data_IF_267011906377
#
_entry.id   IF_267011906377
#
_cell.length_a   1.000
_cell.length_b   1.000
_cell.length_c   1.000
_cell.angle_alpha   90.00
_cell.angle_beta   90.00
_cell.angle_gamma   90.00
#
_symmetry.space_group_name_H-M   'P 1'
#
loop_
_entity.id
_entity.type
_entity.pdbx_description
1 polymer ?
#
# COMPACT_ATOMS: atom_id res chain seq x y z
N UNK A 1 -16.72 56.11 -45.60
CA UNK A 1 -15.45 55.17 -45.75
C UNK A 1 -15.64 54.80 -44.17
N UNK A 2 -15.28 53.01 -44.49
CA UNK A 2 -15.41 52.19 -43.06
C UNK A 2 -14.81 52.58 -41.89
N UNK A 3 -15.19 52.20 -40.59
CA UNK A 3 -14.59 51.11 -39.37
C UNK A 3 -15.08 50.85 -38.75
N UNK A 4 -16.09 49.50 -38.43
CA UNK A 4 -16.26 48.63 -37.70
C UNK A 4 -15.38 48.30 -36.43
N UNK A 5 -16.22 48.56 -35.14
CA UNK A 5 -15.73 47.56 -34.14
C UNK A 5 -14.82 47.54 -32.45
N UNK A 6 -14.65 47.36 -31.99
CA UNK A 6 -15.49 46.60 -31.29
C UNK A 6 -15.38 46.76 -29.56
N UNK A 7 -16.58 47.06 -28.83
CA UNK A 7 -16.31 46.10 -27.77
C UNK A 7 -15.04 45.26 -26.38
N UNK A 8 -14.65 46.08 -25.37
CA UNK A 8 -14.29 45.00 -24.69
C UNK A 8 -14.85 45.14 -23.53
N UNK A 9 -15.26 44.00 -23.16
CA UNK A 9 -15.82 43.49 -21.82
C UNK A 9 -14.68 42.82 -20.68
N UNK A 10 -15.09 43.27 -19.43
CA UNK A 10 -14.13 43.38 -18.87
C UNK A 10 -14.53 42.30 -17.69
N UNK A 11 -14.24 40.95 -18.82
CA UNK A 11 -14.39 39.90 -17.39
C UNK A 11 -13.86 38.93 -16.38
N UNK A 12 -13.80 39.52 -15.26
CA UNK A 12 -13.35 39.45 -13.91
C UNK A 12 -13.17 37.48 -13.84
N UNK A 13 -12.24 36.98 -14.02
CA UNK A 13 -12.44 35.43 -13.35
C UNK A 13 -11.50 35.28 -12.14
N UNK A 14 -11.72 34.60 -11.34
CA UNK A 14 -11.89 34.11 -10.23
C UNK A 14 -10.60 33.64 -10.13
N UNK A 15 -9.32 33.84 -8.83
CA UNK A 15 -8.50 33.28 -8.53
C UNK A 15 -9.15 32.02 -7.66
N UNK A 16 -9.04 30.71 -8.56
CA UNK A 16 -8.96 29.36 -8.25
C UNK A 16 -7.62 29.23 -7.36
N UNK A 17 -7.52 29.32 -6.03
CA UNK A 17 -6.65 28.46 -5.00
C UNK A 17 -6.43 27.81 -5.26
N UNK A 18 -5.28 26.83 -5.98
CA UNK A 18 -5.18 26.18 -6.21
C UNK A 18 -4.74 24.87 -4.67
N UNK A 19 -5.18 24.56 -4.19
CA UNK A 19 -4.93 23.55 -3.39
C UNK A 19 -3.63 23.22 -3.98
N UNK A 20 -2.79 23.06 -2.50
CA UNK A 20 -0.90 22.67 -3.05
C UNK A 20 -1.17 21.10 -3.18
N UNK A 21 -0.96 20.71 -4.53
CA UNK A 21 -0.77 19.10 -4.80
C UNK A 21 0.66 18.88 -3.90
N UNK A 22 -0.02 18.08 -2.85
CA UNK A 22 1.06 17.60 -2.03
C UNK A 22 1.59 16.73 -3.47
N UNK A 23 3.42 16.56 -3.15
CA UNK A 23 4.40 16.19 -4.10
C UNK A 23 4.22 15.05 -3.98
N UNK A 24 4.33 14.27 -5.29
CA UNK A 24 4.00 12.68 -4.99
C UNK A 24 5.09 12.39 -4.75
N UNK A 25 5.53 11.39 -3.79
CA UNK A 25 6.08 10.88 -3.28
C UNK A 25 7.54 10.46 -4.47
N UNK A 26 8.62 10.72 -4.35
CA UNK A 26 9.83 9.77 -5.11
C UNK A 26 9.64 8.16 -5.13
N UNK A 27 10.40 7.54 -5.78
CA UNK A 27 10.34 6.18 -6.30
C UNK A 27 11.13 5.19 -5.15
N UNK A 28 11.67 6.35 -4.07
CA UNK A 28 12.49 5.25 -3.20
C UNK A 28 11.60 5.07 -1.93
N UNK A 29 10.31 5.86 -1.68
CA UNK A 29 9.53 6.27 -0.69
C UNK A 29 8.58 4.44 -0.75
N UNK A 30 8.50 4.17 -1.97
CA UNK A 30 7.68 2.86 -2.33
C UNK A 30 8.20 1.06 -1.92
N UNK A 31 9.21 1.80 -1.36
CA UNK A 31 10.23 0.52 -0.46
C UNK A 31 9.64 0.70 0.88
N UNK A 32 9.19 0.07 1.49
CA UNK A 32 9.61 -0.49 2.92
C UNK A 32 9.80 -1.23 3.09
N UNK A 33 10.83 -0.94 3.89
CA UNK A 33 12.09 -1.91 4.81
C UNK A 33 11.25 -2.87 6.19
N UNK A 34 10.78 -3.83 6.06
CA UNK A 34 10.45 -4.60 7.33
C UNK A 34 12.08 -5.46 8.38
N UNK A 35 11.77 -5.14 9.65
CA UNK A 35 12.63 -6.35 10.29
C UNK A 35 13.41 -5.31 11.25
N UNK A 36 14.61 -5.99 12.64
CA UNK A 36 15.52 -5.19 13.16
C UNK A 36 16.16 -3.81 12.59
N UNK A 37 16.43 -4.00 11.07
CA UNK A 37 17.40 -2.82 10.83
C UNK A 37 16.49 -2.58 9.29
N UNK A 38 15.28 -2.75 9.49
CA UNK A 38 14.46 -1.93 8.70
C UNK A 38 13.81 -0.48 9.17
N UNK A 39 13.21 0.20 8.25
CA UNK A 39 12.99 1.40 8.30
C UNK A 39 11.50 1.11 9.11
N UNK A 40 10.59 -0.33 9.33
CA UNK A 40 9.73 -0.36 9.94
C UNK A 40 10.00 -1.37 10.72
N UNK A 41 9.95 -1.76 12.27
CA UNK A 41 9.87 -2.71 13.26
C UNK A 41 9.08 -4.02 12.41
N UNK A 42 8.23 -4.00 11.83
CA UNK A 42 7.03 -5.09 11.99
C UNK A 42 6.35 -4.28 10.72
N UNK A 43 5.59 -6.06 9.84
CA UNK A 43 4.76 -5.75 8.85
C UNK A 43 3.46 -5.08 9.42
N UNK A 44 2.80 -4.94 10.09
CA UNK A 44 1.63 -4.32 10.91
C UNK A 44 2.12 -2.80 10.55
N UNK A 45 3.07 -2.47 11.46
CA UNK A 45 4.06 -0.88 11.12
C UNK A 45 3.43 -0.51 9.77
N UNK A 46 4.30 -1.08 8.94
CA UNK A 46 4.70 -0.82 7.38
C UNK A 46 3.33 -0.63 6.42
N UNK A 47 2.47 -1.58 7.18
CA UNK A 47 1.08 -1.39 6.27
C UNK A 47 0.32 -0.31 6.58
N UNK A 48 -0.08 -0.22 8.15
CA UNK A 48 -0.30 1.44 8.76
C UNK A 48 0.53 2.46 8.31
N UNK A 49 1.83 2.93 8.10
CA UNK A 49 2.00 3.30 7.73
C UNK A 49 1.59 3.49 5.93
N UNK A 50 1.16 2.34 5.32
CA UNK A 50 1.00 2.90 4.06
C UNK A 50 -0.77 3.70 3.76
N UNK A 51 -1.50 2.80 4.89
CA UNK A 51 -2.83 3.41 5.08
C UNK A 51 -2.99 5.04 5.54
N UNK A 52 -1.71 5.60 6.56
CA UNK A 52 -1.93 7.20 6.66
C UNK A 52 -1.35 8.01 5.44
N UNK A 53 -0.48 7.61 4.63
CA UNK A 53 0.36 7.88 3.75
C UNK A 53 -0.50 7.66 2.16
N UNK A 54 -1.78 7.10 2.07
CA UNK A 54 -2.34 6.49 1.33
C UNK A 54 -2.23 7.78 -0.50
N UNK A 55 -2.52 8.79 0.09
CA UNK A 55 -2.65 9.89 -1.14
C UNK A 55 -1.45 10.06 -1.40
N UNK A 56 -0.03 9.76 -0.93
CA UNK A 56 1.34 9.95 -1.14
C UNK A 56 1.76 9.18 -2.75
N UNK A 57 1.03 7.90 -2.79
CA UNK A 57 1.30 6.96 -3.48
C UNK A 57 0.22 7.38 -4.97
N UNK A 58 0.78 8.09 -5.54
CA UNK A 58 0.22 8.71 -7.23
C UNK A 58 1.08 7.67 -8.12
N UNK A 59 0.00 6.77 -9.16
CA UNK A 59 0.48 5.85 -9.86
C UNK A 59 1.63 6.77 -10.81
N UNK A 60 1.95 6.90 -11.29
CA UNK A 60 3.14 7.02 -12.50
C UNK A 60 3.41 6.77 -13.74
N UNK A 61 3.42 5.09 -13.48
CA UNK A 61 3.60 4.10 -14.34
C UNK A 61 2.27 3.09 -14.09
N UNK A 62 1.86 2.30 -14.90
CA UNK A 62 1.32 1.06 -15.22
C UNK A 62 2.14 -0.12 -13.65
N UNK A 63 3.46 -0.12 -14.57
CA UNK A 63 4.17 -1.22 -13.61
C UNK A 63 4.63 -0.49 -12.12
N UNK A 64 4.32 0.48 -11.76
CA UNK A 64 4.33 0.99 -10.24
C UNK A 64 4.03 0.01 -9.21
N UNK A 65 4.24 -0.65 -8.61
CA UNK A 65 3.86 -1.09 -7.27
C UNK A 65 4.39 -0.57 -5.97
N UNK A 66 3.89 -1.06 -4.45
CA UNK A 66 4.63 -0.77 -3.35
C UNK A 66 5.07 -2.07 -3.05
N UNK A 67 6.29 -2.20 -2.76
CA UNK A 67 7.12 -3.38 -2.06
C UNK A 67 7.55 -3.03 -0.58
N UNK A 68 6.74 -4.02 0.22
CA UNK A 68 7.20 -4.24 1.61
C UNK A 68 8.12 -5.50 1.76
N UNK A 69 9.26 -4.70 1.97
CA UNK A 69 10.70 -6.35 1.73
C UNK A 69 10.64 -6.67 3.39
N UNK A 70 10.40 -7.70 3.71
CA UNK A 70 10.83 -8.37 4.95
C UNK A 70 12.31 -8.83 4.63
N UNK A 71 13.47 -8.32 5.80
CA UNK A 71 14.39 -8.58 5.77
C UNK A 71 14.82 -8.98 7.10
N UNK A 72 13.99 -9.35 8.12
CA UNK A 72 14.13 -9.90 9.07
C UNK A 72 14.21 -11.58 8.35
N UNK A 73 15.36 -12.63 9.17
CA UNK A 73 15.25 -13.75 9.30
C UNK A 73 14.72 -14.81 10.33
N UNK A 74 14.68 -15.98 10.34
CA UNK A 74 13.89 -16.59 11.69
C UNK A 74 12.30 -17.05 11.40
N UNK A 75 11.63 -16.68 12.56
CA UNK A 75 10.70 -17.10 12.78
C UNK A 75 10.37 -15.85 13.26
N UNK A 76 8.87 -15.24 12.75
CA UNK A 76 8.52 -13.46 13.51
C UNK A 76 7.00 -13.98 13.67
N UNK A 77 6.72 -13.62 15.06
CA UNK A 77 5.36 -13.44 15.64
C UNK A 77 4.26 -12.86 15.16
N UNK A 78 4.15 -12.52 13.62
CA UNK A 78 3.21 -11.35 12.97
C UNK A 78 2.38 -11.48 12.50
N UNK A 79 1.61 -11.27 12.00
CA UNK A 79 0.21 -11.56 11.13
C UNK A 79 0.71 -10.59 9.89
N UNK A 80 -0.10 -10.57 8.67
CA UNK A 80 -0.22 -10.27 7.36
C UNK A 80 -1.73 -9.90 7.46
N UNK A 81 -2.53 -8.37 8.04
CA UNK A 81 -3.87 -8.37 8.14
C UNK A 81 -4.04 -7.36 6.68
N UNK A 82 -4.73 -7.57 5.86
CA UNK A 82 -4.81 -6.17 4.81
C UNK A 82 -6.63 -5.91 4.69
N UNK A 83 -7.13 -5.56 5.30
CA UNK A 83 -8.14 -4.56 4.61
C UNK A 83 -8.15 -3.22 4.04
N UNK A 84 -8.94 -3.59 2.92
CA UNK A 84 -9.41 -2.23 2.83
C UNK A 84 -10.94 -2.37 2.19
N UNK A 85 -11.84 -2.71 3.26
CA UNK A 85 -13.34 -2.57 3.05
C UNK A 85 -13.60 -0.50 2.72
N UNK A 86 -12.69 0.26 3.24
CA UNK A 86 -13.05 1.56 3.84
C UNK A 86 -11.70 2.28 2.77
N UNK A 87 -11.47 1.36 1.65
CA UNK A 87 -10.65 2.46 0.57
C UNK A 87 -9.64 2.77 1.66
N UNK A 88 -9.00 2.24 2.26
CA UNK A 88 -7.53 3.37 3.10
C UNK A 88 -6.32 2.59 2.59
N UNK A 89 -5.68 1.93 1.56
CA UNK A 89 -4.57 1.41 0.99
C UNK A 89 -4.47 2.36 -0.39
N UNK A 90 -3.55 2.46 -0.47
CA UNK A 90 -3.30 3.18 -1.85
C UNK A 90 -3.90 2.38 -3.24
N UNK A 91 -3.81 2.92 -4.30
CA UNK A 91 -4.39 2.44 -5.56
C UNK A 91 -3.29 1.34 -6.18
N UNK A 92 -1.99 1.49 -5.68
CA UNK A 92 -1.14 0.82 -6.38
C UNK A 92 -1.00 -0.53 -5.99
N UNK A 93 -0.72 -1.44 -6.80
CA UNK A 93 -0.39 -3.04 -6.56
C UNK A 93 0.55 -2.81 -5.19
N UNK A 94 0.36 -3.72 -4.02
CA UNK A 94 1.18 -4.03 -2.99
C UNK A 94 1.89 -5.50 -3.20
N UNK A 95 3.13 -5.58 -2.78
CA UNK A 95 3.73 -6.64 -2.80
C UNK A 95 4.43 -6.79 -1.21
N UNK A 96 4.54 -7.90 -0.77
CA UNK A 96 4.68 -8.19 0.71
C UNK A 96 6.06 -9.39 0.50
N UNK A 97 6.79 -9.09 0.29
CA UNK A 97 8.23 -10.23 -0.41
C UNK A 97 8.97 -10.32 1.42
N UNK A 98 9.40 -11.39 1.57
CA UNK A 98 10.89 -12.24 2.05
C UNK A 98 11.58 -12.02 1.32
N UNK A 99 12.91 -11.53 1.72
CA UNK A 99 14.34 -11.98 0.88
C UNK A 99 15.15 -12.42 1.77
N UNK A 100 15.05 -12.79 2.81
CA UNK A 100 16.14 -13.70 3.59
C UNK A 100 16.05 -15.30 3.24
N UNK A 101 17.24 -15.51 3.56
CA UNK A 101 17.39 -17.14 3.46
C UNK A 101 18.19 -18.00 4.25
N UNK A 102 17.32 -18.49 5.15
CA UNK A 102 16.44 -19.41 4.84
C UNK A 102 15.47 -18.43 4.72
N UNK A 103 13.78 -18.65 4.06
CA UNK A 103 12.59 -17.77 4.21
C UNK A 103 12.40 -17.50 5.32
N UNK A 104 11.51 -15.94 5.91
CA UNK A 104 10.91 -15.93 6.78
C UNK A 104 9.82 -16.49 6.93
N UNK A 105 9.54 -17.13 8.22
CA UNK A 105 8.26 -17.55 8.65
C UNK A 105 7.59 -16.83 9.82
N UNK A 106 6.30 -16.73 9.54
CA UNK A 106 5.27 -16.35 10.02
C UNK A 106 4.59 -17.24 11.00
N UNK A 107 4.81 -17.32 12.21
CA UNK A 107 4.01 -17.88 13.54
C UNK A 107 3.26 -16.80 14.36
N UNK A 108 2.82 -16.66 14.21
CA UNK A 108 1.90 -15.73 15.28
C UNK A 108 1.06 -16.21 16.62
N UNK A 109 0.78 -16.42 17.63
CA UNK A 109 0.55 -16.97 18.65
C UNK A 109 -1.04 -17.19 18.64
N UNK A 110 -1.17 -18.11 19.00
CA UNK A 110 -3.11 -18.62 18.85
C UNK A 110 -3.77 -18.69 17.55
N UNK A 111 -5.01 -19.43 17.33
CA UNK A 111 -5.76 -20.08 16.58
C UNK A 111 -6.06 -19.16 15.06
N UNK A 112 -6.21 -17.37 15.32
CA UNK A 112 -6.20 -16.53 14.25
C UNK A 112 -5.89 -17.06 13.06
N UNK A 113 -5.68 -16.81 11.37
CA UNK A 113 -5.24 -16.79 10.61
C UNK A 113 -3.92 -15.98 10.80
N UNK A 114 -2.91 -16.64 9.90
CA UNK A 114 -1.48 -15.69 9.68
C UNK A 114 -2.06 -14.82 9.04
N UNK A 115 -2.74 -14.70 7.41
CA UNK A 115 -2.80 -14.01 6.37
C UNK A 115 -4.31 -13.54 6.16
N UNK A 116 -4.74 -12.65 6.59
CA UNK A 116 -6.52 -12.15 6.66
C UNK A 116 -6.44 -11.30 5.05
N UNK A 117 -6.44 -11.53 3.95
CA UNK A 117 -7.20 -10.74 3.15
C UNK A 117 -8.61 -10.25 3.00
N UNK A 118 -8.70 -8.64 2.73
CA UNK A 118 -10.12 -8.27 3.42
C UNK A 118 -10.83 -7.04 1.75
N UNK A 119 -11.28 -7.59 1.03
CA UNK A 119 -11.50 -6.59 -0.02
C UNK A 119 -10.13 -5.89 -0.88
N UNK A 120 -9.58 -6.42 -1.01
CA UNK A 120 -8.31 -5.95 -1.62
C UNK A 120 -8.23 -6.07 -2.90
N UNK A 121 -7.48 -5.43 -3.97
CA UNK A 121 -6.96 -6.01 -5.24
C UNK A 121 -5.64 -5.73 -5.68
N UNK A 122 -4.86 -6.51 -6.27
CA UNK A 122 -3.21 -6.50 -7.16
C UNK A 122 -2.43 -6.42 -5.53
N UNK A 123 -2.74 -7.20 -5.17
CA UNK A 123 -1.64 -7.83 -3.23
C UNK A 123 -0.93 -9.16 -3.94
N UNK A 124 0.13 -8.73 -3.76
CA UNK A 124 1.70 -10.35 -3.95
C UNK A 124 1.51 -10.49 -2.36
N UNK A 125 1.60 -11.81 -1.85
CA UNK A 125 2.55 -12.36 -0.81
C UNK A 125 3.63 -13.49 -1.68
N UNK A 126 4.58 -13.23 -0.90
CA UNK A 126 5.54 -14.16 -2.01
C UNK A 126 6.93 -14.31 -1.13
N UNK A 127 7.57 -15.95 -0.94
CA UNK A 127 8.49 -15.81 -0.20
C UNK A 127 8.81 -15.54 0.91
N UNK A 128 7.36 -16.26 2.09
CA UNK A 128 7.50 -16.42 2.93
C UNK A 128 7.32 -17.52 3.38
N UNK A 129 7.23 -18.33 4.65
CA UNK A 129 6.93 -19.44 5.06
C UNK A 129 5.96 -19.05 6.31
N UNK A 130 4.79 -20.09 6.24
CA UNK A 130 3.66 -20.14 7.26
C UNK A 130 3.35 -21.27 8.28
N UNK A 131 3.85 -20.71 9.29
CA UNK A 131 3.59 -22.40 10.68
C UNK A 131 2.10 -22.22 10.86
N UNK A 132 1.40 -23.22 10.39
CA UNK A 132 0.00 -23.38 10.18
C UNK A 132 -0.29 -24.18 11.57
N UNK A 133 0.15 -24.38 12.11
CA UNK A 133 0.26 -25.63 13.30
C UNK A 133 -0.79 -24.95 14.64
N UNK A 134 -1.84 -25.72 14.90
CA UNK A 134 -2.95 -25.56 15.50
C UNK A 134 -3.69 -24.29 14.89
N UNK A 135 -3.98 -24.24 13.73
CA UNK A 135 -4.66 -23.17 13.08
C UNK A 135 -5.50 -24.04 12.36
N UNK A 136 -6.98 -23.22 12.17
CA UNK A 136 -7.83 -24.32 11.26
C UNK A 136 -7.92 -23.56 10.18
N UNK A 137 -7.41 -22.54 10.03
CA UNK A 137 -7.61 -21.72 8.68
C UNK A 137 -5.82 -21.06 8.65
N UNK A 138 -4.93 -21.06 7.58
CA UNK A 138 -3.73 -20.73 7.58
C UNK A 138 -3.77 -19.00 7.21
N UNK A 139 -4.91 -18.54 5.53
CA UNK A 139 -5.11 -17.80 4.96
C UNK A 139 -6.58 -17.42 4.53
N UNK A 140 -6.93 -16.57 5.10
CA UNK A 140 -8.50 -15.83 4.61
C UNK A 140 -8.35 -15.15 3.87
N UNK A 141 -9.28 -15.11 2.59
CA UNK A 141 -9.57 -14.31 1.85
C UNK A 141 -11.19 -14.33 1.80
N UNK A 142 -11.26 -12.73 2.28
CA UNK A 142 -12.71 -12.46 1.96
C UNK A 142 -12.94 -11.38 1.31
N UNK A 143 -14.29 -10.71 0.69
CA UNK A 143 -14.79 -9.96 0.25
C UNK A 143 -15.52 -9.82 -1.94
N UNK A 144 -15.43 -9.04 -1.78
CA UNK A 144 -15.81 -9.08 -3.62
C UNK A 144 -14.74 -8.67 -4.51
N UNK A 145 -14.33 -9.36 -5.21
CA UNK A 145 -13.46 -9.05 -6.38
C UNK A 145 -14.13 -7.60 -7.24
N UNK A 146 -14.36 -7.00 -7.17
CA UNK A 146 -14.49 -5.78 -7.81
C UNK A 146 -13.36 -4.84 -9.34
N UNK A 147 -13.70 -5.81 -10.38
CA UNK A 147 -12.82 -5.66 -11.24
C UNK A 147 -13.74 -5.13 -12.59
#
# INVERSE_FOLDING_TARGET
>A
MSDTAAEKGEAASGSEKASPRKKPLGAALRLLTVGPKGKFPTIAEALDYLRDNKDAYVPRDRRDAITIQITASGTLAERIQVDNSNFSLPRLPIQIIGVQEPRPVLSPPGEAPIITIQNVERLIVARLDLNAEKKPVAVRLEGSLQG
#
